data_IF_912723665264
#
_entry.id   IF_912723665264
#
_cell.length_a   1.000
_cell.length_b   1.000
_cell.length_c   1.000
_cell.angle_alpha   90.00
_cell.angle_beta   90.00
_cell.angle_gamma   90.00
#
_symmetry.space_group_name_H-M   'P 1'
#
loop_
_entity.id
_entity.type
_entity.pdbx_description
1 polymer ?
#
# COMPACT_ATOMS: atom_id res chain seq x y z
N UNK A 1 0.26 13.99 25.03
CA UNK A 1 0.36 13.60 23.81
C UNK A 1 -0.48 14.70 22.58
N UNK A 2 0.24 15.15 21.77
CA UNK A 2 0.00 16.33 20.59
C UNK A 2 -0.34 15.19 19.43
N UNK A 3 -1.35 14.71 18.88
CA UNK A 3 -1.70 14.77 18.15
C UNK A 3 -1.25 15.58 16.96
N UNK A 4 -0.42 15.25 15.98
CA UNK A 4 0.18 16.00 14.55
C UNK A 4 -1.33 15.78 13.75
N UNK A 5 -1.60 17.11 13.69
CA UNK A 5 -2.92 17.59 13.19
C UNK A 5 -2.71 17.20 11.43
N UNK A 6 -2.09 16.58 10.79
CA UNK A 6 -1.81 16.41 9.64
C UNK A 6 -2.73 15.23 8.98
N UNK A 7 -3.68 15.35 8.18
CA UNK A 7 -4.51 14.80 7.59
C UNK A 7 -3.83 13.70 6.67
N UNK A 8 -3.95 12.29 7.07
CA UNK A 8 -3.23 11.60 6.28
C UNK A 8 -3.92 11.09 5.25
N UNK A 9 -3.30 11.69 4.06
CA UNK A 9 -3.83 10.67 2.93
C UNK A 9 -3.58 9.62 2.00
N UNK A 10 -4.14 8.51 2.40
CA UNK A 10 -3.54 7.61 1.48
C UNK A 10 -4.52 7.00 0.32
N UNK A 11 -3.08 6.89 -0.67
CA UNK A 11 -4.05 6.07 -1.84
C UNK A 11 -4.02 4.86 -1.79
N UNK A 12 -5.32 4.21 -1.71
CA UNK A 12 -5.60 2.48 -1.12
C UNK A 12 -5.12 1.65 -2.14
N UNK A 13 -5.22 2.23 -3.37
CA UNK A 13 -5.18 1.44 -4.44
C UNK A 13 -3.85 0.93 -5.01
N UNK A 14 -3.14 2.15 -4.50
CA UNK A 14 -1.77 2.26 -5.50
C UNK A 14 -0.94 1.56 -3.77
N UNK A 15 -1.53 1.53 -2.39
CA UNK A 15 -1.10 0.50 -1.63
C UNK A 15 -1.00 -0.95 -1.52
N UNK A 16 -2.16 -1.47 -2.00
CA UNK A 16 -2.38 -2.96 -1.96
C UNK A 16 -1.78 -3.26 -3.43
N UNK A 17 -1.86 -2.48 -4.60
CA UNK A 17 -0.92 -3.14 -5.71
C UNK A 17 0.66 -2.66 -4.99
N UNK A 18 1.19 -2.19 -4.54
CA UNK A 18 2.30 -2.39 -3.82
C UNK A 18 2.37 -3.41 -2.89
N UNK A 19 1.40 -3.84 -1.66
CA UNK A 19 1.67 -5.32 -1.22
C UNK A 19 0.97 -6.13 -2.17
N UNK A 20 0.88 -6.37 -3.17
CA UNK A 20 0.72 -7.47 -4.19
C UNK A 20 2.17 -7.66 -5.05
N UNK A 21 2.56 -6.11 -4.88
CA UNK A 21 4.01 -6.56 -6.00
C UNK A 21 5.42 -7.64 -5.53
N UNK A 22 4.51 -6.78 -3.80
CA UNK A 22 6.01 -7.48 -2.39
C UNK A 22 5.86 -9.19 -2.87
N UNK A 23 4.49 -9.64 -2.21
CA UNK A 23 4.23 -11.17 -2.64
C UNK A 23 4.51 -12.00 -3.35
N UNK A 24 4.55 -11.32 -4.98
CA UNK A 24 4.81 -11.74 -5.81
C UNK A 24 6.49 -11.73 -6.48
N UNK A 25 6.92 -11.18 -5.58
CA UNK A 25 8.51 -11.00 -5.93
C UNK A 25 9.58 -12.18 -5.73
N UNK A 26 10.20 -12.81 -7.23
CA UNK A 26 11.04 -14.04 -7.58
C UNK A 26 12.25 -13.71 -6.53
N UNK A 27 12.42 -14.57 -5.73
CA UNK A 27 13.77 -14.47 -4.57
C UNK A 27 14.71 -15.96 -5.54
N UNK A 28 15.87 -15.56 -5.83
CA UNK A 28 16.74 -16.57 -6.22
C UNK A 28 16.65 -17.98 -5.84
N UNK A 29 17.05 -19.10 -6.32
CA UNK A 29 17.52 -20.21 -5.34
C UNK A 29 18.83 -20.25 -4.93
N UNK A 30 18.91 -20.59 -3.39
CA UNK A 30 19.74 -20.32 -2.57
C UNK A 30 21.23 -21.53 -3.22
N UNK A 31 22.61 -20.80 -2.99
CA UNK A 31 23.48 -21.80 -3.74
C UNK A 31 23.98 -23.25 -3.36
N UNK A 32 24.25 -23.97 -3.80
CA UNK A 32 24.53 -25.25 -3.51
C UNK A 32 25.75 -25.44 -2.51
N UNK A 33 25.94 -26.13 -1.98
CA UNK A 33 27.57 -26.41 -0.76
C UNK A 33 27.98 -27.29 -2.00
N UNK A 34 29.35 -26.57 -1.85
CA UNK A 34 30.28 -27.24 -2.53
C UNK A 34 30.90 -28.21 -1.84
N UNK A 35 31.17 -29.65 -1.93
CA UNK A 35 31.36 -31.11 -1.72
C UNK A 35 32.96 -31.03 -1.98
N UNK A 36 33.73 -30.39 -1.17
CA UNK A 36 35.47 -31.37 -1.79
C UNK A 36 35.41 -32.81 -1.64
N UNK A 37 35.78 -33.79 -2.95
CA UNK A 37 36.35 -35.09 -2.59
C UNK A 37 37.70 -35.46 -2.00
N UNK A 38 38.62 -34.30 -1.90
CA UNK A 38 39.82 -34.48 -1.52
C UNK A 38 40.10 -35.00 -0.13
N UNK A 39 40.85 -35.45 0.54
CA UNK A 39 40.96 -36.04 1.83
C UNK A 39 42.36 -35.02 2.93
N UNK A 40 43.06 -34.54 1.99
CA UNK A 40 43.83 -33.39 2.70
C UNK A 40 42.75 -32.25 3.90
N UNK A 41 43.71 -32.31 5.05
CA UNK A 41 42.87 -31.66 6.16
C UNK A 41 42.64 -30.17 5.93
N UNK A 42 42.80 -29.57 4.72
CA UNK A 42 42.36 -27.96 4.62
C UNK A 42 40.79 -28.41 3.45
N UNK A 43 41.05 -29.40 3.23
CA UNK A 43 39.72 -29.73 1.99
C UNK A 43 38.73 -30.41 3.09
N UNK A 44 39.14 -31.18 4.38
CA UNK A 44 38.47 -31.34 5.63
C UNK A 44 37.74 -30.30 6.07
N UNK A 45 38.83 -29.52 6.92
CA UNK A 45 37.89 -27.98 7.44
C UNK A 45 37.24 -27.13 6.39
N UNK A 46 37.72 -27.11 5.22
CA UNK A 46 36.44 -26.61 3.93
C UNK A 46 35.30 -27.40 4.09
N UNK A 47 35.02 -28.32 4.06
CA UNK A 47 34.03 -29.49 4.25
C UNK A 47 33.18 -29.03 5.37
N UNK A 48 33.57 -28.56 6.71
CA UNK A 48 33.04 -28.49 7.58
C UNK A 48 32.44 -26.79 8.03
N UNK A 49 33.11 -26.02 7.23
CA UNK A 49 33.28 -24.42 7.59
C UNK A 49 32.59 -24.04 6.28
N UNK A 50 32.30 -24.29 5.17
CA UNK A 50 31.43 -23.64 3.92
C UNK A 50 30.48 -23.88 4.33
N UNK A 51 29.66 -25.52 4.35
CA UNK A 51 28.36 -25.68 4.53
C UNK A 51 27.54 -24.41 5.56
N UNK A 52 27.96 -24.08 6.67
CA UNK A 52 27.54 -22.77 7.51
C UNK A 52 27.07 -22.18 6.88
N UNK A 53 28.20 -21.24 6.11
CA UNK A 53 27.69 -20.29 5.85
C UNK A 53 26.98 -20.08 4.27
N UNK A 54 26.96 -21.27 3.36
CA UNK A 54 25.69 -21.58 2.61
C UNK A 54 24.46 -21.76 3.51
N UNK A 55 24.21 -22.42 4.45
CA UNK A 55 23.02 -22.68 5.27
C UNK A 55 22.47 -21.36 5.54
N UNK A 56 23.56 -20.55 6.37
CA UNK A 56 23.20 -19.08 6.74
C UNK A 56 22.56 -18.46 5.83
N UNK A 57 23.27 -17.93 4.28
CA UNK A 57 22.59 -17.97 3.45
C UNK A 57 21.31 -18.61 3.02
N UNK A 58 21.23 -19.46 2.79
CA UNK A 58 19.82 -20.03 2.76
C UNK A 58 18.83 -19.64 3.66
N UNK A 59 18.64 -19.65 4.94
CA UNK A 59 17.93 -19.55 5.78
C UNK A 59 17.63 -17.81 6.36
N UNK A 60 18.70 -16.51 5.51
CA UNK A 60 18.51 -15.48 5.38
C UNK A 60 17.33 -15.13 4.19
N UNK A 61 17.60 -15.96 3.23
CA UNK A 61 17.22 -15.73 2.20
C UNK A 61 15.30 -16.14 2.27
N UNK A 62 15.00 -17.58 2.92
CA UNK A 62 13.93 -17.74 3.75
C UNK A 62 13.41 -16.73 4.23
N UNK A 63 13.75 -16.23 5.38
CA UNK A 63 13.76 -15.18 6.38
C UNK A 63 13.13 -14.10 5.63
N UNK A 64 13.90 -13.44 4.77
CA UNK A 64 13.58 -12.39 3.81
C UNK A 64 12.52 -12.97 2.90
N UNK A 65 12.02 -13.74 2.09
CA UNK A 65 10.93 -14.39 1.45
C UNK A 65 9.72 -14.14 2.21
N UNK A 66 9.80 -14.74 3.36
CA UNK A 66 8.20 -14.31 4.47
C UNK A 66 8.33 -13.46 5.12
N UNK A 67 9.57 -12.17 5.03
CA UNK A 67 9.18 -11.14 5.93
C UNK A 67 8.35 -10.05 4.78
N UNK A 68 8.84 -10.38 3.65
CA UNK A 68 7.92 -9.71 2.56
C UNK A 68 6.85 -9.85 2.34
N UNK A 69 6.56 -11.04 2.25
CA UNK A 69 5.18 -11.59 2.01
C UNK A 69 3.99 -11.31 3.12
N UNK A 70 4.43 -11.37 4.20
CA UNK A 70 3.93 -10.97 5.54
C UNK A 70 3.70 -8.94 5.52
N UNK A 71 4.92 -8.27 4.72
CA UNK A 71 4.40 -6.89 4.93
C UNK A 71 3.57 -6.83 3.53
N UNK A 72 3.80 -7.42 2.56
CA UNK A 72 3.06 -7.20 1.56
C UNK A 72 1.47 -7.92 1.90
N UNK A 73 1.31 -8.56 3.05
CA UNK A 73 -0.15 -9.16 3.27
C UNK A 73 -0.58 -7.71 4.41
N UNK A 74 0.25 -7.37 5.04
CA UNK A 74 -0.01 -6.25 5.75
C UNK A 74 -0.44 -4.61 4.71
N UNK A 75 0.00 -4.58 3.86
CA UNK A 75 -0.40 -3.34 3.19
C UNK A 75 -1.82 -3.50 2.73
N UNK A 76 -1.85 -4.84 2.05
CA UNK A 76 -3.14 -5.28 1.38
C UNK A 76 -4.15 -4.89 2.14
N UNK A 77 -4.46 -5.59 3.67
CA UNK A 77 -4.91 -5.40 4.84
C UNK A 77 -5.42 -3.76 5.04
N UNK A 78 -4.15 -2.78 5.13
CA UNK A 78 -4.27 -1.67 5.64
C UNK A 78 -4.70 -1.04 4.80
N UNK A 79 -4.72 -1.40 3.23
CA UNK A 79 -5.33 -0.83 1.93
C UNK A 79 -7.12 -0.63 1.87
N UNK A 80 -7.36 -2.32 2.54
CA UNK A 80 -8.85 -2.36 2.27
C UNK A 80 -9.49 -1.87 3.62
N UNK A 81 -8.28 -1.84 5.33
CA UNK A 81 -9.03 -0.92 6.05
C UNK A 81 -9.26 0.70 5.70
N UNK A 82 -8.51 1.22 4.80
CA UNK A 82 -9.01 2.88 4.44
C UNK A 82 -9.82 2.72 3.46
N UNK A 83 -10.00 1.76 2.39
CA UNK A 83 -11.20 1.52 1.45
C UNK A 83 -12.52 1.44 2.33
N UNK A 84 -12.78 0.64 3.24
CA UNK A 84 -13.80 0.12 4.23
C UNK A 84 -14.22 1.62 4.97
N UNK A 85 -13.00 2.46 5.14
CA UNK A 85 -13.31 3.23 6.06
C UNK A 85 -13.93 4.59 5.13
N UNK A 86 -12.91 4.73 4.15
CA UNK A 86 -13.79 5.81 3.36
C UNK A 86 -15.17 5.67 2.91
N UNK A 87 -15.37 4.34 2.26
CA UNK A 87 -17.05 4.10 2.03
C UNK A 87 -17.52 3.92 2.95
N UNK A 88 -17.74 3.80 4.29
CA UNK A 88 -18.17 4.31 5.39
C UNK A 88 -18.63 5.71 6.05
N UNK A 89 -17.31 6.47 5.56
CA UNK A 89 -17.04 7.80 5.69
C UNK A 89 -18.39 8.53 4.21
N UNK A 90 -18.14 8.05 3.76
CA UNK A 90 -18.92 8.73 2.28
C UNK A 90 -20.62 8.33 2.09
N UNK A 91 -21.14 6.94 2.78
CA UNK A 91 -22.41 6.79 3.33
C UNK A 91 -23.30 6.96 4.37
N UNK A 92 -22.30 7.79 5.49
CA UNK A 92 -22.50 8.75 6.61
C UNK A 92 -22.76 9.94 5.62
N UNK A 93 -21.85 10.66 5.03
CA UNK A 93 -22.01 12.18 4.53
C UNK A 93 -23.14 12.02 3.28
N UNK A 94 -23.48 11.08 2.54
CA UNK A 94 -24.47 10.67 1.54
C UNK A 94 -26.27 10.98 2.00
N UNK A 95 -25.90 10.98 3.66
CA UNK A 95 -27.30 10.79 4.54
C UNK A 95 -27.82 12.56 5.04
N UNK A 96 -26.49 13.40 4.69
CA UNK A 96 -26.95 14.68 5.39
C UNK A 96 -27.17 15.42 3.59
N UNK A 97 -28.04 15.89 3.45
CA UNK A 97 -28.70 16.68 2.24
C UNK A 97 -27.74 18.09 2.37
N UNK A 98 -26.34 18.18 1.48
CA UNK A 98 -25.83 18.75 1.19
C UNK A 98 -26.76 19.91 -0.14
N UNK A 99 -27.52 20.62 0.63
CA UNK A 99 -28.00 21.60 -0.06
C UNK A 99 -27.06 22.60 -1.15
N UNK A 100 -26.99 22.15 -2.41
CA UNK A 100 -26.51 23.58 -3.39
C UNK A 100 -27.33 24.64 -3.16
N UNK A 101 -26.40 25.56 -2.16
CA UNK A 101 -26.80 27.02 -2.41
C UNK A 101 -27.74 27.36 -3.71
N UNK A 102 -28.54 27.85 -3.97
CA UNK A 102 -29.16 28.22 -4.77
C UNK A 102 -28.73 29.23 -5.49
N UNK A 103 -28.39 29.28 -6.40
CA UNK A 103 -27.83 30.89 -6.85
C UNK A 103 -28.82 31.69 -6.82
N UNK A 104 -29.11 32.99 -6.15
CA UNK A 104 -29.83 33.68 -6.00
C UNK A 104 -29.91 34.88 -7.16
N UNK A 105 -30.52 34.67 -8.36
CA UNK A 105 -30.36 35.40 -9.39
C UNK A 105 -30.83 36.42 -8.85
N UNK A 106 -31.08 37.47 -8.48
CA UNK A 106 -31.72 38.36 -8.04
C UNK A 106 -33.14 38.59 -9.24
N UNK A 107 -34.73 38.86 -8.55
CA UNK A 107 -35.69 39.23 -9.22
C UNK A 107 -35.47 40.31 -9.66
N UNK A 108 -35.14 40.94 -10.90
CA UNK A 108 -35.15 42.41 -11.39
C UNK A 108 -36.53 42.74 -11.79
N UNK A 109 -37.34 42.91 -10.33
CA UNK A 109 -38.80 43.89 -10.82
C UNK A 109 -38.20 45.04 -10.99
N UNK A 110 -38.52 45.68 -12.54
CA UNK A 110 -38.44 46.99 -12.56
C UNK A 110 -39.46 46.87 -14.32
N UNK A 111 -41.00 47.43 -14.18
CA UNK A 111 -41.84 47.31 -15.18
C UNK A 111 -41.76 49.22 -15.78
N UNK A 112 -41.41 48.34 -16.97
CA UNK A 112 -41.49 50.09 -17.81
C UNK A 112 -42.60 49.82 -18.86
N UNK A 113 -44.19 50.09 -18.69
CA UNK A 113 -45.49 50.65 -18.57
C UNK A 113 -45.30 51.39 -19.66
N UNK A 114 -44.81 51.27 -20.97
CA UNK A 114 -44.65 51.88 -21.76
C UNK A 114 -46.27 53.16 -22.31
N UNK A 115 -46.20 53.96 -22.42
CA UNK A 115 -47.46 54.70 -23.08
C UNK A 115 -48.22 54.85 -24.28
N UNK A 116 -48.89 54.49 -24.37
CA UNK A 116 -49.61 54.43 -26.02
C UNK A 116 -49.54 55.88 -26.21
N UNK A 117 -49.82 56.18 -27.57
CA UNK A 117 -50.26 57.86 -28.19
C UNK A 117 -49.97 57.81 -29.26
N UNK A 118 -50.82 57.55 -29.81
CA UNK A 118 -50.89 58.48 -31.39
C UNK A 118 -50.24 57.73 -32.82
#
# INVERSE_FOLDING_TARGET
MTASNNPVTVDATALEAAGEKLRILDFPSPPKPPISLASDYAALANNEVLPHIYFAVRDVLANAKAALDQLGANMVAAANAYSHTDQTLGVQLSRFKFQVPESNSATSGESLQGPEGK
#
